data_IF_131081020949
#
_entry.id   IF_131081020949
#
_cell.length_a   1.000
_cell.length_b   1.000
_cell.length_c   1.000
_cell.angle_alpha   90.00
_cell.angle_beta   90.00
_cell.angle_gamma   90.00
#
_symmetry.space_group_name_H-M   'P 1'
#
loop_
_entity.id
_entity.type
_entity.pdbx_description
1 polymer ?
#
# COMPACT_ATOMS: atom_id res chain seq x y z
N UNK A 1 3.40 24.93 -10.15
CA UNK A 1 3.88 23.32 -10.62
C UNK A 1 3.03 22.00 -10.04
N UNK A 2 1.59 22.17 -9.20
CA UNK A 2 1.70 20.29 -8.83
C UNK A 2 1.23 19.60 -9.71
N UNK A 3 2.52 18.36 -9.60
CA UNK A 3 2.59 17.34 -10.93
C UNK A 3 1.91 16.21 -10.34
N UNK A 4 1.12 15.69 -9.33
CA UNK A 4 0.59 14.61 -9.29
C UNK A 4 -0.50 14.90 -8.46
N UNK A 5 -1.37 13.23 -9.09
CA UNK A 5 -2.70 13.84 -8.38
C UNK A 5 -2.53 12.39 -7.85
N UNK A 6 -3.34 12.45 -6.32
CA UNK A 6 -3.88 11.62 -5.38
C UNK A 6 -5.29 11.60 -5.20
N UNK A 7 -5.33 9.90 -5.75
CA UNK A 7 -6.81 9.42 -6.10
C UNK A 7 -7.39 8.27 -5.16
N UNK A 8 -8.27 8.23 -4.63
CA UNK A 8 -9.11 6.84 -4.08
C UNK A 8 -8.88 5.41 -5.20
N UNK A 9 -8.75 4.51 -4.52
CA UNK A 9 -8.72 3.27 -4.78
C UNK A 9 -10.29 3.07 -5.49
N UNK A 10 -10.73 3.16 -4.17
CA UNK A 10 -12.22 3.02 -4.66
C UNK A 10 -13.42 4.12 -4.20
N UNK A 11 -13.73 4.32 -5.97
CA UNK A 11 -14.02 5.68 -5.74
C UNK A 11 -14.66 6.31 -4.63
N UNK A 12 -15.85 5.62 -4.16
CA UNK A 12 -16.51 5.87 -2.91
C UNK A 12 -16.13 5.98 -1.44
N UNK A 13 -14.64 5.27 -1.33
CA UNK A 13 -13.78 5.63 0.10
C UNK A 13 -12.67 6.67 -0.35
N UNK A 14 -13.78 7.55 0.02
CA UNK A 14 -13.10 9.37 0.69
C UNK A 14 -12.36 9.60 1.83
N UNK A 15 -11.29 9.99 2.07
CA UNK A 15 -10.91 10.63 3.15
C UNK A 15 -10.94 11.87 3.33
N UNK A 16 -11.10 12.83 4.40
CA UNK A 16 -11.54 14.33 4.22
C UNK A 16 -10.12 15.02 3.62
N UNK A 17 -8.72 15.06 4.12
CA UNK A 17 -8.18 15.56 3.25
C UNK A 17 -6.68 14.48 2.82
N UNK A 18 -6.86 13.80 1.50
CA UNK A 18 -5.73 12.90 0.86
C UNK A 18 -4.28 13.92 1.22
N UNK A 19 -4.24 15.35 0.43
CA UNK A 19 -2.78 15.72 0.60
C UNK A 19 -2.17 15.92 1.64
N UNK A 20 -2.99 16.11 2.76
CA UNK A 20 -2.30 16.40 4.25
C UNK A 20 -1.74 15.27 4.58
N UNK A 21 -2.58 14.31 4.83
CA UNK A 21 -2.48 12.44 4.91
C UNK A 21 -1.02 12.13 4.27
N UNK A 22 -1.47 12.52 3.06
CA UNK A 22 -0.07 11.82 2.13
C UNK A 22 0.99 12.89 2.43
N UNK A 23 1.52 14.25 2.94
CA UNK A 23 2.54 14.75 2.86
C UNK A 23 3.31 13.88 5.05
N UNK A 24 1.96 13.83 5.35
CA UNK A 24 2.49 13.24 6.90
C UNK A 24 2.75 12.02 6.58
N UNK A 25 2.22 10.87 6.22
CA UNK A 25 2.24 9.80 5.65
C UNK A 25 3.79 9.50 5.93
N UNK A 26 4.12 8.19 6.64
CA UNK A 26 5.14 7.74 6.59
C UNK A 26 6.18 6.41 5.22
N UNK A 27 6.77 7.03 4.66
CA UNK A 27 7.36 5.65 3.62
C UNK A 27 8.49 5.13 3.60
N UNK A 28 7.86 3.92 3.12
CA UNK A 28 8.26 2.47 2.76
C UNK A 28 8.44 2.07 2.17
N UNK A 29 9.70 2.01 1.39
CA UNK A 29 10.44 2.24 -0.09
C UNK A 29 9.43 3.25 -0.84
N UNK A 30 8.60 2.12 -1.72
CA UNK A 30 7.86 3.06 -3.11
C UNK A 30 6.73 2.97 -2.44
N UNK A 31 5.73 3.08 -0.91
CA UNK A 31 4.56 3.08 -0.90
C UNK A 31 4.58 3.88 0.70
N UNK A 32 3.94 4.52 1.21
CA UNK A 32 3.63 5.57 1.85
C UNK A 32 2.37 4.82 3.01
N UNK A 33 2.39 4.94 4.24
CA UNK A 33 1.54 4.75 5.32
C UNK A 33 1.02 6.11 5.68
N UNK A 34 -0.26 6.96 5.65
CA UNK A 34 -0.87 7.48 6.83
C UNK A 34 -1.47 7.54 7.57
N UNK A 35 -1.65 8.22 8.21
CA UNK A 35 -2.93 7.80 9.57
C UNK A 35 -4.37 7.62 9.30
N UNK A 36 -4.84 7.91 7.84
CA UNK A 36 -6.21 8.11 7.62
C UNK A 36 -6.43 6.30 6.00
N UNK A 37 -5.15 6.49 5.82
CA UNK A 37 -4.83 5.55 4.44
C UNK A 37 -3.70 5.04 3.72
N UNK A 38 -3.74 4.10 3.31
CA UNK A 38 -2.45 3.79 2.50
C UNK A 38 -2.09 3.50 1.13
N UNK A 39 -0.80 4.19 0.84
CA UNK A 39 -0.87 4.98 -0.71
C UNK A 39 0.48 3.99 -1.29
N UNK A 40 -0.08 4.10 -2.64
CA UNK A 40 0.82 3.42 -3.75
C UNK A 40 0.77 4.05 -4.72
N UNK A 41 2.09 3.90 -5.65
CA UNK A 41 2.36 4.63 -6.82
C UNK A 41 1.45 4.39 -7.64
N UNK A 42 1.26 5.58 -8.92
CA UNK A 42 0.59 4.61 -9.88
C UNK A 42 0.86 5.80 -11.05
N UNK A 43 2.42 5.41 -11.91
CA UNK A 43 2.90 6.21 -12.66
C UNK A 43 3.42 7.26 -11.97
N UNK A 44 2.66 8.44 -12.83
CA UNK A 44 3.40 9.88 -11.94
C UNK A 44 2.49 10.39 -10.88
N UNK A 45 1.10 9.25 -10.86
CA UNK A 45 0.42 9.54 -9.46
C UNK A 45 0.58 8.71 -8.10
N UNK A 46 -0.14 8.91 -7.48
CA UNK A 46 -0.49 8.29 -6.34
C UNK A 46 -2.16 7.80 -6.25
N UNK A 47 -2.58 6.86 -6.01
CA UNK A 47 -3.58 5.68 -5.56
C UNK A 47 -3.83 5.88 -4.17
N UNK A 48 -4.58 6.16 -2.94
CA UNK A 48 -4.90 5.26 -1.88
C UNK A 48 -6.31 4.82 -1.74
N UNK A 49 -5.86 3.58 -0.13
CA UNK A 49 -7.04 3.15 0.13
C UNK A 49 -7.06 3.40 1.67
N UNK A 50 -8.42 3.73 2.27
CA UNK A 50 -8.86 4.21 3.42
C UNK A 50 -8.56 2.65 4.32
N UNK A 51 -8.20 3.10 5.59
CA UNK A 51 -8.20 1.94 7.07
C UNK A 51 -9.54 1.37 6.75
N UNK A 52 -10.39 2.20 7.02
CA UNK A 52 -11.34 1.49 7.32
C UNK A 52 -12.19 0.81 6.43
N UNK A 53 -11.53 0.53 4.85
CA UNK A 53 -12.14 -0.22 3.64
C UNK A 53 -11.09 -1.70 4.13
N UNK A 54 -10.31 -1.64 4.67
CA UNK A 54 -9.07 -2.53 5.24
C UNK A 54 -9.72 -3.76 5.84
N UNK A 55 -10.48 -4.73 5.37
CA UNK A 55 -10.70 -6.55 6.17
C UNK A 55 -9.35 -6.47 6.84
N UNK A 56 -8.11 -7.01 6.04
CA UNK A 56 -7.03 -7.41 6.95
C UNK A 56 -5.62 -6.88 5.91
N UNK A 57 -4.71 -7.46 6.77
CA UNK A 57 -3.51 -6.90 5.96
C UNK A 57 -2.77 -8.44 6.49
N UNK A 58 -1.87 -8.61 5.30
CA UNK A 58 -1.87 -10.41 5.50
C UNK A 58 0.05 -10.25 4.59
N UNK A 59 0.78 -11.00 5.59
CA UNK A 59 1.79 -10.87 5.12
C UNK A 59 2.19 -12.00 4.41
N UNK A 60 2.80 -12.33 3.01
CA UNK A 60 3.30 -13.18 2.14
C UNK A 60 4.48 -12.92 1.01
N UNK A 61 4.73 -13.71 0.32
CA UNK A 61 5.78 -14.02 -0.63
C UNK A 61 5.00 -13.77 -1.46
N UNK A 62 5.35 -12.87 -2.80
CA UNK A 62 4.70 -12.69 -4.41
C UNK A 62 6.42 -13.45 -5.60
N UNK A 63 5.62 -13.92 -6.19
CA UNK A 63 6.54 -14.48 -7.23
C UNK A 63 6.81 -13.43 -8.28
N UNK A 64 7.96 -12.44 -8.08
CA UNK A 64 7.98 -11.82 -9.10
C UNK A 64 9.07 -12.22 -10.66
N UNK A 65 8.30 -12.59 -11.59
CA UNK A 65 9.06 -13.06 -12.76
C UNK A 65 9.75 -11.62 -13.73
N UNK A 66 10.66 -11.42 -13.55
CA UNK A 66 11.09 -10.71 -14.82
C UNK A 66 11.41 -11.01 -15.89
N UNK A 67 10.87 -10.93 -17.35
CA UNK A 67 11.29 -10.65 -18.21
C UNK A 67 12.26 -10.53 -18.66
N UNK A 68 13.53 -10.81 -18.65
CA UNK A 68 14.69 -10.24 -19.18
C UNK A 68 15.38 -11.21 -20.26
N UNK A 69 15.12 -10.94 -21.40
CA UNK A 69 15.71 -11.32 -22.84
C UNK A 69 16.45 -12.64 -23.08
N UNK A 70 16.19 -13.74 -21.98
CA UNK A 70 16.67 -15.16 -22.69
C UNK A 70 16.37 -16.68 -21.61
N UNK A 71 16.38 -15.77 -20.06
CA UNK A 71 16.03 -16.53 -18.83
C UNK A 71 15.07 -16.27 -18.01
N UNK A 72 13.79 -17.30 -17.71
CA UNK A 72 12.45 -16.51 -16.74
C UNK A 72 13.34 -17.25 -15.52
N UNK A 73 13.78 -16.23 -15.02
CA UNK A 73 14.06 -16.06 -13.10
C UNK A 73 12.93 -16.09 -12.91
N UNK A 74 12.19 -16.40 -11.53
CA UNK A 74 11.17 -16.23 -11.04
C UNK A 74 11.99 -16.06 -9.44
N UNK A 75 11.75 -14.54 -9.02
CA UNK A 75 12.57 -14.48 -7.68
C UNK A 75 11.41 -14.35 -6.15
N UNK A 76 11.02 -15.00 -5.32
CA UNK A 76 10.50 -14.79 -4.33
C UNK A 76 10.65 -13.91 -3.86
N UNK A 77 9.59 -12.97 -3.89
CA UNK A 77 10.39 -11.44 -3.00
C UNK A 77 8.85 -10.87 -1.82
N UNK A 78 9.31 -10.69 -0.76
CA UNK A 78 8.71 -10.59 0.36
C UNK A 78 7.52 -9.38 -0.03
N UNK A 79 5.86 -9.39 0.58
CA UNK A 79 4.93 -9.09 -0.09
C UNK A 79 4.10 -8.72 1.13
N UNK A 80 3.13 -7.71 1.08
CA UNK A 80 1.70 -7.37 2.08
C UNK A 80 0.41 -7.50 1.09
N UNK A 81 -0.19 -8.59 1.14
CA UNK A 81 -1.46 -8.47 0.66
C UNK A 81 -2.93 -7.92 1.39
N UNK A 82 -3.05 -6.92 0.72
CA UNK A 82 -4.43 -5.74 1.45
C UNK A 82 -5.68 -6.57 1.43
N UNK A 83 -6.53 -6.70 2.27
CA UNK A 83 -8.05 -7.32 1.44
C UNK A 83 -8.70 -6.23 2.31
N UNK A 84 -9.46 -5.67 1.15
CA UNK A 84 -10.76 -4.99 0.80
C UNK A 84 -11.78 -4.92 0.45
N UNK A 85 -13.02 -4.89 0.73
CA UNK A 85 -14.09 -5.75 0.06
C UNK A 85 -13.93 -7.19 -0.47
N UNK A 86 -13.89 -7.28 -1.37
CA UNK A 86 -13.75 -9.28 -2.18
C UNK A 86 -12.47 -8.88 -3.27
N UNK A 87 -11.38 -8.00 -2.82
CA UNK A 87 -10.30 -7.92 -3.59
C UNK A 87 -9.06 -7.50 -2.92
N UNK A 88 -7.69 -8.02 -3.42
CA UNK A 88 -6.84 -7.65 -2.72
C UNK A 88 -5.75 -6.99 -3.53
N UNK A 89 -5.05 -6.14 -2.88
CA UNK A 89 -4.27 -5.31 -3.54
C UNK A 89 -2.30 -6.06 -2.69
N UNK A 90 -1.94 -6.21 -3.52
CA UNK A 90 -0.37 -6.83 -3.67
C UNK A 90 0.10 -5.59 -3.50
N UNK A 91 1.27 -5.86 -2.05
CA UNK A 91 2.47 -4.82 -2.08
C UNK A 91 3.93 -5.36 -2.10
N UNK A 92 4.17 -5.64 -3.10
CA UNK A 92 5.92 -6.07 -3.42
C UNK A 92 6.99 -5.32 -2.85
N UNK A 93 7.73 -5.73 -1.85
CA UNK A 93 8.84 -5.28 -1.65
C UNK A 93 10.30 -6.01 -1.50
N UNK A 94 11.42 -5.70 -1.72
CA UNK A 94 12.58 -5.90 -1.98
C UNK A 94 12.97 -6.54 -0.34
N UNK A 95 12.96 -5.96 0.37
CA UNK A 95 13.54 -6.38 2.13
C UNK A 95 12.76 -6.90 2.64
N UNK A 96 12.60 -7.93 3.36
CA UNK A 96 11.70 -8.18 4.53
C UNK A 96 11.40 -7.43 5.66
N UNK A 97 12.24 -6.65 6.19
CA UNK A 97 12.82 -5.89 7.07
C UNK A 97 11.32 -4.78 7.01
N UNK A 98 11.00 -4.33 5.71
CA UNK A 98 10.54 -3.24 5.13
C UNK A 98 9.05 -3.74 5.72
N UNK A 99 8.75 -5.11 5.01
CA UNK A 99 7.03 -5.87 5.09
C UNK A 99 7.10 -5.81 6.46
N UNK A 100 8.14 -5.90 7.25
CA UNK A 100 7.93 -5.81 8.71
C UNK A 100 7.21 -4.58 9.22
N UNK A 101 7.90 -3.66 8.67
CA UNK A 101 8.12 -2.55 9.09
C UNK A 101 6.55 -1.72 8.67
N UNK A 102 6.19 -2.02 7.43
CA UNK A 102 4.74 -1.57 6.73
C UNK A 102 3.84 -2.30 6.92
N UNK A 103 3.80 -3.54 7.70
CA UNK A 103 2.87 -4.58 7.87
C UNK A 103 2.38 -3.95 9.64
N UNK A 104 3.24 -3.71 10.28
CA UNK A 104 3.06 -2.97 11.72
C UNK A 104 2.68 -1.57 11.45
N UNK A 105 2.81 -0.58 11.12
CA UNK A 105 2.03 0.63 10.73
C UNK A 105 1.21 0.27 10.36
N UNK A 106 0.26 -0.47 8.99
CA UNK A 106 -0.91 -0.78 8.67
C UNK A 106 -1.69 -1.36 9.66
N UNK A 107 -1.28 -2.37 10.14
CA UNK A 107 -2.39 -2.49 11.54
C UNK A 107 -1.82 -1.65 12.59
N UNK A 108 -1.31 -0.79 12.88
CA UNK A 108 -1.74 0.04 13.77
C UNK A 108 -2.63 0.73 13.59
N UNK A 109 -2.41 1.76 12.28
CA UNK A 109 -3.27 2.70 12.23
C UNK A 109 -5.05 2.37 11.83
N UNK A 110 -5.03 0.64 11.22
CA UNK A 110 -6.01 0.08 10.94
C UNK A 110 -6.62 0.35 12.28
N UNK A 111 -6.51 -0.50 13.26
CA UNK A 111 -6.70 -0.95 14.67
C UNK A 111 -7.25 0.80 15.09
N UNK A 112 -6.62 1.22 14.94
CA UNK A 112 -6.60 3.36 15.61
C UNK A 112 -8.05 3.91 14.76
N UNK A 113 -8.23 3.11 13.59
CA UNK A 113 -9.22 4.20 12.75
C UNK A 113 -10.93 3.32 12.91
N UNK A 114 -10.28 1.84 13.17
CA UNK A 114 -11.56 1.12 13.77
C UNK A 114 -12.24 1.03 14.92
N UNK A 115 -11.42 1.88 15.80
CA UNK A 115 -11.42 1.85 17.17
C UNK A 115 -12.19 3.33 17.84
N UNK A 116 -12.23 4.11 16.39
CA UNK A 116 -12.93 5.56 16.80
C UNK A 116 -14.59 5.42 15.88
#
# INVERSE_FOLDING_TARGET
>A
MEIFKIRPLLKDALIDDPRADFKRAVTVEQYKAGEEAVYFPDGLNWNYLPYRELKAVIRAKSLDSTDRWLVKYAVEKPSIRLLFRDSFKIMIMDKDRNADTLASLLKDYRNEVQGR
#
